data_IF_423098503328
#
_entry.id   IF_423098503328
#
_cell.length_a   1.000
_cell.length_b   1.000
_cell.length_c   1.000
_cell.angle_alpha   90.00
_cell.angle_beta   90.00
_cell.angle_gamma   90.00
#
_symmetry.space_group_name_H-M   'P 1'
#
loop_
_entity.id
_entity.type
_entity.pdbx_description
1 polymer ?
#
# COMPACT_ATOMS: atom_id res chain seq x y z
N UNK A 1 -19.63 15.87 -13.80
CA UNK A 1 -19.85 14.73 -13.65
C UNK A 1 -18.18 14.64 -12.77
N UNK A 2 -18.31 15.12 -11.63
CA UNK A 2 -17.03 14.69 -10.72
C UNK A 2 -15.91 13.63 -11.17
N UNK A 3 -14.47 14.17 -11.30
CA UNK A 3 -13.54 13.00 -11.77
C UNK A 3 -13.49 11.59 -11.07
N UNK A 4 -13.39 10.83 -11.93
CA UNK A 4 -13.51 9.36 -11.08
C UNK A 4 -11.85 8.75 -10.39
N UNK A 5 -12.04 8.17 -9.01
CA UNK A 5 -10.83 7.99 -8.55
C UNK A 5 -10.37 6.88 -8.97
N UNK A 6 -10.68 5.97 -10.10
CA UNK A 6 -10.06 5.20 -10.69
C UNK A 6 -8.53 4.97 -11.19
N UNK A 7 -8.74 6.46 -12.25
CA UNK A 7 -7.49 7.18 -12.74
C UNK A 7 -6.43 7.18 -11.96
N UNK A 8 -6.44 7.47 -11.34
CA UNK A 8 -5.30 7.39 -9.52
C UNK A 8 -4.58 6.16 -8.92
N UNK A 9 -5.62 5.67 -8.60
CA UNK A 9 -5.54 4.35 -7.83
C UNK A 9 -4.97 3.29 -8.81
N UNK A 10 -5.04 3.18 -10.08
CA UNK A 10 -4.29 2.48 -11.20
C UNK A 10 -3.12 3.05 -11.48
N UNK A 11 -2.70 4.31 -11.47
CA UNK A 11 -1.51 4.95 -11.73
C UNK A 11 -0.59 4.71 -10.92
N UNK A 12 -1.18 4.83 -8.81
CA UNK A 12 -0.41 4.83 -7.97
C UNK A 12 -0.21 2.93 -8.11
N UNK A 13 -0.58 2.04 -8.23
CA UNK A 13 -0.54 0.42 -8.11
C UNK A 13 0.59 0.45 -9.03
N UNK A 14 0.79 1.00 -10.50
CA UNK A 14 1.59 1.10 -11.16
C UNK A 14 3.57 2.04 -10.37
N UNK A 15 3.11 2.50 -9.56
CA UNK A 15 4.22 3.49 -9.26
C UNK A 15 4.90 2.82 -7.71
N UNK A 16 3.77 1.85 -7.25
CA UNK A 16 4.05 1.18 -5.93
C UNK A 16 4.60 0.07 -6.76
N UNK A 17 4.53 -1.19 -7.85
CA UNK A 17 5.06 -2.09 -7.96
C UNK A 17 6.25 -1.85 -8.50
N UNK A 18 6.27 -0.62 -9.32
CA UNK A 18 8.19 0.54 -9.54
C UNK A 18 8.99 0.38 -8.52
N UNK A 19 8.68 0.45 -7.32
CA UNK A 19 9.40 0.62 -5.86
C UNK A 19 9.70 -0.32 -4.99
N UNK A 20 9.03 -1.55 -5.39
CA UNK A 20 9.01 -2.75 -5.17
C UNK A 20 10.21 -3.30 -5.90
N UNK A 21 10.32 -2.97 -7.24
CA UNK A 21 11.38 -3.94 -8.19
C UNK A 21 12.99 -3.18 -7.64
N UNK A 22 12.74 -1.82 -7.00
CA UNK A 22 13.88 -0.76 -6.88
C UNK A 22 15.07 -1.54 -5.66
N UNK A 23 16.17 -1.98 -6.29
CA UNK A 23 17.13 -2.11 -5.18
C UNK A 23 17.69 -1.44 -4.57
N UNK A 24 17.75 -1.67 -3.23
CA UNK A 24 17.72 -1.39 -1.92
C UNK A 24 16.81 -1.33 -0.41
N UNK A 25 16.50 -0.49 0.30
CA UNK A 25 16.03 -0.91 1.30
C UNK A 25 15.00 0.51 1.98
N UNK A 26 15.35 1.75 1.10
CA UNK A 26 14.20 2.59 1.44
C UNK A 26 13.42 2.76 0.51
N UNK A 27 12.03 2.58 1.34
CA UNK A 27 10.43 2.34 1.11
C UNK A 27 9.64 3.55 1.75
N UNK A 28 10.44 4.81 1.95
CA UNK A 28 9.80 5.68 2.19
C UNK A 28 8.71 6.27 1.38
N UNK A 29 8.91 6.30 0.22
CA UNK A 29 7.90 7.01 -1.39
C UNK A 29 6.78 5.83 -1.82
N UNK A 30 7.52 4.35 -1.19
CA UNK A 30 6.28 3.37 -0.87
C UNK A 30 4.85 3.66 -0.34
N UNK A 31 5.80 4.08 1.19
CA UNK A 31 4.78 4.14 2.20
C UNK A 31 4.13 5.56 1.90
N UNK A 32 4.45 6.38 0.93
CA UNK A 32 3.84 7.78 0.90
C UNK A 32 3.00 6.82 -0.57
N UNK A 33 3.22 6.68 -1.58
CA UNK A 33 2.15 6.30 -2.37
C UNK A 33 1.10 5.51 -1.76
N UNK A 34 1.04 4.77 -0.94
CA UNK A 34 -0.19 3.89 -0.48
C UNK A 34 -0.59 4.80 0.74
N UNK A 35 -0.40 5.77 0.78
CA UNK A 35 -1.40 6.81 2.01
C UNK A 35 -1.65 7.75 1.10
N UNK A 36 -1.40 7.85 -0.14
CA UNK A 36 -2.51 8.32 -1.25
C UNK A 36 -3.29 7.66 -2.40
N UNK A 37 -3.27 6.11 -1.39
CA UNK A 37 -4.74 5.27 -2.15
C UNK A 37 -5.93 6.12 -1.92
N UNK A 38 -7.10 6.49 -3.12
CA UNK A 38 -8.03 6.63 -2.25
C UNK A 38 -8.64 5.84 -2.53
N UNK A 39 -10.08 5.66 -0.93
CA UNK A 39 -11.43 4.77 -1.28
C UNK A 39 -11.17 4.52 0.18
N UNK A 40 -12.09 4.13 0.74
CA UNK A 40 -12.24 3.25 2.19
C UNK A 40 -11.27 2.49 2.42
N UNK A 41 -11.33 1.74 3.88
CA UNK A 41 -10.83 1.01 4.75
C UNK A 41 -10.21 -0.82 3.40
N UNK A 42 -11.03 -1.12 3.27
CA UNK A 42 -11.18 -1.91 2.26
C UNK A 42 -10.35 -2.46 0.40
N UNK A 43 -10.20 -1.06 -0.06
CA UNK A 43 -9.57 -0.75 -0.74
C UNK A 43 -7.93 -0.32 -0.52
N UNK A 44 -7.84 0.77 0.61
CA UNK A 44 -6.76 0.67 1.13
C UNK A 44 -5.67 -0.76 1.61
N UNK A 45 -6.77 -1.48 2.36
CA UNK A 45 -6.31 -3.10 2.85
C UNK A 45 -5.76 -3.88 1.13
N UNK A 46 -7.08 -3.96 0.48
CA UNK A 46 -6.47 -4.21 -0.60
C UNK A 46 -5.52 -4.51 -1.08
N UNK A 47 -5.13 -2.95 -1.51
CA UNK A 47 -3.85 -2.42 -2.01
C UNK A 47 -2.94 -2.99 -1.44
N UNK A 48 -2.77 -2.63 0.02
CA UNK A 48 -1.47 -3.21 0.64
C UNK A 48 -1.20 -4.93 0.31
N UNK A 49 -2.22 -5.64 0.06
CA UNK A 49 -1.87 -6.82 0.01
C UNK A 49 -1.33 -7.35 -1.06
N UNK A 50 -2.16 -6.72 -1.97
CA UNK A 50 -1.12 -6.58 -3.87
C UNK A 50 0.07 -6.10 -3.59
N UNK A 51 0.38 -5.46 -3.07
CA UNK A 51 2.21 -5.21 -2.41
C UNK A 51 2.98 -6.17 -2.16
N UNK A 52 2.19 -6.59 -1.01
CA UNK A 52 3.14 -7.79 -0.17
C UNK A 52 3.04 -8.84 -1.00
N UNK A 53 1.88 -9.06 -2.02
CA UNK A 53 2.24 -10.07 -2.88
C UNK A 53 3.29 -10.09 -3.94
N UNK A 54 3.73 -9.08 -3.93
CA UNK A 54 4.38 -8.80 -5.48
C UNK A 54 5.73 -8.81 -4.19
N UNK A 55 5.79 -8.00 -2.97
CA UNK A 55 6.97 -7.95 -2.58
C UNK A 55 7.73 -9.35 -1.92
N UNK A 56 6.81 -10.37 -2.39
CA UNK A 56 6.95 -12.10 -1.66
C UNK A 56 7.76 -12.40 -3.68
N UNK A 57 7.37 -12.00 -4.76
CA UNK A 57 8.02 -12.66 -5.72
C UNK A 57 9.14 -12.34 -5.63
N UNK A 58 9.65 -10.47 -5.51
CA UNK A 58 10.82 -10.33 -5.30
C UNK A 58 11.36 -10.72 -3.84
N UNK A 59 11.71 -11.72 -3.23
CA UNK A 59 11.71 -12.33 -2.07
C UNK A 59 12.62 -11.29 -1.25
N UNK A 60 11.30 -9.71 -1.23
CA UNK A 60 11.46 -8.56 -0.61
C UNK A 60 11.07 -9.12 1.36
N UNK A 61 11.80 -9.43 1.83
CA UNK A 61 11.65 -10.16 3.68
C UNK A 61 11.29 -9.17 4.37
N UNK A 62 11.69 -7.79 4.56
CA UNK A 62 11.95 -7.01 5.43
C UNK A 62 10.64 -5.48 4.66
N UNK A 63 10.42 -5.66 2.99
CA UNK A 63 9.65 -4.73 2.99
C UNK A 63 8.06 -5.61 3.17
N UNK A 64 7.93 -6.78 3.52
CA UNK A 64 7.21 -7.63 3.09
C UNK A 64 6.18 -7.83 4.40
N UNK A 65 7.21 -7.74 5.75
CA UNK A 65 7.03 -7.18 7.02
C UNK A 65 6.29 -6.15 7.34
N UNK A 66 7.41 -5.15 7.09
CA UNK A 66 6.83 -4.00 7.21
C UNK A 66 5.34 -3.18 6.57
N UNK A 67 5.20 -3.77 5.50
CA UNK A 67 3.73 -3.52 5.11
C UNK A 67 2.65 -4.46 5.71
N UNK A 68 2.93 -5.66 6.51
CA UNK A 68 2.39 -6.50 7.03
C UNK A 68 1.63 -5.68 8.64
N UNK A 69 2.59 -5.08 9.58
CA UNK A 69 2.68 -4.09 10.26
C UNK A 69 1.50 -3.10 9.90
N UNK A 70 1.85 -2.35 8.62
CA UNK A 70 1.33 -1.29 8.29
C UNK A 70 -0.38 -1.89 8.22
N UNK A 71 -0.59 -2.93 7.08
CA UNK A 71 -2.12 -3.39 7.03
C UNK A 71 -2.90 -3.82 8.60
N UNK A 72 -1.97 -4.37 9.12
CA UNK A 72 -2.45 -4.15 10.50
C UNK A 72 -3.36 -3.02 11.45
N UNK A 73 -1.93 -2.28 11.21
CA UNK A 73 -2.07 -0.40 11.81
C UNK A 73 -3.58 0.00 11.39
N UNK A 74 -3.90 -0.29 9.68
CA UNK A 74 -4.79 0.55 9.08
C UNK A 74 -6.13 -0.37 9.64
N UNK A 75 -6.53 -1.17 9.78
CA UNK A 75 -7.65 -2.42 10.49
C UNK A 75 -7.91 -1.80 11.77
N UNK A 76 -6.62 -1.95 12.60
CA UNK A 76 -6.49 -1.36 14.27
C UNK A 76 -7.02 -0.09 14.09
N UNK A 77 -6.86 0.59 13.63
CA UNK A 77 -7.23 2.06 13.80
C UNK A 77 -8.72 2.33 13.01
N UNK A 78 -9.31 1.74 12.34
CA UNK A 78 -10.60 1.33 12.05
C UNK A 78 -11.42 0.96 12.61
N UNK A 79 -10.59 -0.03 13.66
CA UNK A 79 -11.31 -1.08 14.37
C UNK A 79 -11.40 -0.53 15.65
N UNK A 80 -10.87 0.42 16.00
CA UNK A 80 -10.85 1.33 17.04
C UNK A 80 -10.75 3.28 17.18
N UNK A 81 -11.95 3.67 16.60
CA UNK A 81 -11.74 4.80 16.48
C UNK A 81 -11.88 5.50 17.95
N UNK A 82 -10.12 6.61 18.09
CA UNK A 82 -10.08 6.74 19.21
C UNK A 82 -11.23 8.24 19.18
N UNK A 83 -12.14 7.78 20.22
CA UNK A 83 -13.18 9.27 20.66
C UNK A 83 -12.45 10.12 21.01
#
# INVERSE_FOLDING_TARGET
>A
MPPEPWRDNGLLRGCLLKEVRRPGRNFERLFELLGLVQGGLETRVCMVRHVIHEAGRFKRRLLMRLLRDFEQRLVDAAAFPSA
#
